data_IF_249635570568
#
_entry.id   IF_249635570568
#
_cell.length_a   1.000
_cell.length_b   1.000
_cell.length_c   1.000
_cell.angle_alpha   90.00
_cell.angle_beta   90.00
_cell.angle_gamma   90.00
#
_symmetry.space_group_name_H-M   'P 1'
#
loop_
_entity.id
_entity.type
_entity.pdbx_description
1 polymer ?
#
# COMPACT_ATOMS: atom_id res chain seq x y z
N UNK A 1 -18.69 20.31 -2.15
CA UNK A 1 -19.10 19.18 -3.01
C UNK A 1 -17.55 18.39 -2.76
N UNK A 2 -17.42 17.34 -2.15
CA UNK A 2 -16.71 16.61 -1.81
C UNK A 2 -16.13 15.33 -3.05
N UNK A 3 -15.63 15.42 -3.97
CA UNK A 3 -15.11 15.12 -4.99
C UNK A 3 -13.81 13.54 -4.37
N UNK A 4 -13.77 13.65 -3.42
CA UNK A 4 -13.00 12.83 -2.45
C UNK A 4 -13.75 11.35 -2.80
N UNK A 5 -15.06 11.75 -2.64
CA UNK A 5 -15.57 10.24 -2.39
C UNK A 5 -15.36 9.02 -3.64
N UNK A 6 -14.32 8.50 -2.67
CA UNK A 6 -14.13 6.76 -2.90
C UNK A 6 -14.93 5.61 -3.72
N UNK A 7 -15.47 5.61 -4.79
CA UNK A 7 -16.81 4.82 -5.64
C UNK A 7 -16.71 3.32 -5.10
N UNK A 8 -17.23 2.39 -4.87
CA UNK A 8 -17.28 1.04 -4.47
C UNK A 8 -16.30 0.39 -5.67
N UNK A 9 -16.54 0.63 -7.39
CA UNK A 9 -15.81 0.36 -8.02
C UNK A 9 -14.15 0.82 -7.87
N UNK A 10 -14.21 2.24 -7.61
CA UNK A 10 -13.06 2.84 -7.72
C UNK A 10 -12.28 1.82 -6.44
N UNK A 11 -12.41 1.68 -5.23
CA UNK A 11 -12.06 0.79 -4.12
C UNK A 11 -11.77 -0.68 -4.66
N UNK A 12 -12.43 -1.22 -5.27
CA UNK A 12 -12.59 -2.67 -6.01
C UNK A 12 -11.25 -2.75 -7.13
N UNK A 13 -11.34 -1.71 -8.55
CA UNK A 13 -10.06 -1.68 -8.86
C UNK A 13 -8.46 -1.24 -8.25
N UNK A 14 -8.77 -0.39 -7.40
CA UNK A 14 -7.25 -0.64 -6.49
C UNK A 14 -7.45 -1.20 -5.83
N UNK A 15 -8.45 -2.11 -5.13
CA UNK A 15 -7.67 -3.64 -4.62
C UNK A 15 -7.39 -4.56 -5.37
N UNK A 16 -7.66 -4.89 -6.22
CA UNK A 16 -7.39 -5.86 -7.64
C UNK A 16 -5.58 -5.18 -8.13
N UNK A 17 -5.98 -3.82 -8.40
CA UNK A 17 -4.21 -3.41 -8.75
C UNK A 17 -2.81 -3.37 -8.14
N UNK A 18 -3.59 -3.45 -6.41
CA UNK A 18 -2.41 -3.53 -5.02
C UNK A 18 -2.39 -5.00 -5.00
N UNK A 19 -3.20 -5.63 -5.51
CA UNK A 19 -2.45 -7.41 -5.31
C UNK A 19 -1.68 -7.52 -6.77
N UNK A 20 -1.93 -7.06 -8.04
CA UNK A 20 -1.09 -7.46 -8.78
C UNK A 20 0.01 -6.47 -8.89
N UNK A 21 0.60 -6.25 -7.53
CA UNK A 21 2.02 -5.15 -7.48
C UNK A 21 1.83 -4.03 -8.46
N UNK A 22 0.85 -3.23 -8.73
CA UNK A 22 0.89 -2.11 -9.36
C UNK A 22 1.54 -0.93 -8.21
N UNK A 23 2.45 -0.73 -8.75
CA UNK A 23 2.83 1.21 -8.10
C UNK A 23 1.86 1.95 -8.17
N UNK A 24 1.60 2.81 -7.45
CA UNK A 24 0.22 4.06 -6.73
C UNK A 24 0.50 4.88 -7.90
N UNK A 25 1.72 5.68 -8.44
CA UNK A 25 1.58 6.31 -9.48
C UNK A 25 0.85 5.47 -10.89
N UNK A 26 1.10 4.41 -10.96
CA UNK A 26 0.34 3.65 -12.39
C UNK A 26 -1.32 3.43 -11.68
N UNK A 27 -1.49 3.27 -10.42
CA UNK A 27 -2.93 2.69 -9.96
C UNK A 27 -3.39 4.30 -9.89
N UNK A 28 -2.63 5.27 -9.55
CA UNK A 28 -3.59 6.86 -9.97
C UNK A 28 -3.79 7.39 -11.54
N UNK A 29 -2.99 6.95 -12.19
CA UNK A 29 -3.06 7.07 -13.77
C UNK A 29 -4.22 6.19 -14.23
N UNK A 30 -4.51 5.27 -13.67
CA UNK A 30 -5.85 4.07 -14.37
C UNK A 30 -7.29 5.15 -13.58
N UNK A 31 -7.20 5.89 -12.49
CA UNK A 31 -8.23 5.85 -11.55
C UNK A 31 -8.46 7.17 -11.73
N UNK A 32 -7.57 8.14 -12.26
CA UNK A 32 -7.71 9.56 -12.65
C UNK A 32 -7.49 10.06 -11.26
N UNK A 33 -6.37 9.56 -10.10
CA UNK A 33 -6.89 10.09 -8.94
C UNK A 33 -4.93 10.58 -8.71
N UNK A 34 -4.13 11.39 -7.64
CA UNK A 34 -3.21 11.71 -7.79
C UNK A 34 -2.67 10.33 -6.82
N UNK A 35 -1.17 9.86 -7.09
CA UNK A 35 -0.73 9.23 -6.49
C UNK A 35 -0.54 9.26 -4.47
N UNK A 36 -0.45 10.33 -4.20
CA UNK A 36 -0.79 10.34 -2.75
C UNK A 36 -1.81 10.09 -2.10
N UNK A 37 -3.12 10.55 -3.24
CA UNK A 37 -4.44 9.84 -2.07
C UNK A 37 -4.65 8.42 -2.58
N UNK A 38 -4.56 7.65 -3.40
CA UNK A 38 -4.32 6.12 -3.51
C UNK A 38 -3.22 5.63 -2.74
N UNK A 39 -2.17 6.20 -2.29
CA UNK A 39 -1.17 5.79 -1.41
C UNK A 39 -1.98 5.62 0.23
N UNK A 40 -2.24 6.85 0.72
CA UNK A 40 -3.47 7.21 1.64
C UNK A 40 -4.78 6.16 1.46
N UNK A 41 -5.31 5.61 0.61
CA UNK A 41 -6.30 4.73 1.01
C UNK A 41 -5.96 3.57 0.57
N UNK A 42 -4.72 3.04 -0.11
CA UNK A 42 -4.34 1.59 0.00
C UNK A 42 -3.48 1.30 1.49
N UNK A 43 -3.16 2.55 2.35
CA UNK A 43 -2.49 2.20 4.00
C UNK A 43 -4.04 2.56 4.84
N UNK A 44 -4.78 2.64 4.44
CA UNK A 44 -6.71 2.89 4.83
C UNK A 44 -6.93 1.66 5.21
N UNK A 45 -6.88 0.56 3.67
CA UNK A 45 -7.16 -0.29 3.49
C UNK A 45 -6.19 -1.49 4.28
N UNK A 46 -5.14 -1.35 4.68
CA UNK A 46 -4.17 -2.12 5.00
C UNK A 46 -3.72 -2.79 3.58
N UNK A 47 -3.79 -2.34 2.96
CA UNK A 47 -3.24 -3.08 1.47
C UNK A 47 -1.70 -1.78 1.23
N UNK A 48 -0.10 -2.79 0.62
CA UNK A 48 0.44 -2.31 0.15
C UNK A 48 0.52 -2.14 -1.26
N UNK A 49 1.08 -0.90 -2.04
CA UNK A 49 1.32 -0.99 -3.15
C UNK A 49 2.24 -1.56 -3.58
N UNK A 50 2.56 -2.16 -4.91
CA UNK A 50 3.90 -2.26 -5.52
C UNK A 50 5.16 -1.62 -5.08
N UNK A 51 6.57 -1.85 -5.03
CA UNK A 51 7.47 -0.74 -4.83
C UNK A 51 7.37 -0.20 -6.89
N UNK A 52 7.38 1.49 -6.31
CA UNK A 52 8.04 2.41 -7.22
C UNK A 52 9.32 1.71 -7.41
N UNK A 53 9.64 1.76 -8.58
CA UNK A 53 11.05 0.74 -9.05
C UNK A 53 12.31 1.70 -8.30
N UNK A 54 12.08 2.84 -7.19
CA UNK A 54 13.33 3.24 -6.89
C UNK A 54 13.20 3.25 -4.95
N UNK A 55 12.63 1.91 -4.41
CA UNK A 55 13.24 2.25 -3.10
C UNK A 55 13.21 0.47 -2.66
N UNK A 56 14.16 -0.32 -2.84
CA UNK A 56 14.60 -1.61 -1.84
C UNK A 56 14.69 -1.52 -0.27
N UNK A 57 13.55 -1.12 0.12
CA UNK A 57 13.70 -1.23 1.72
C UNK A 57 12.52 -1.31 2.54
N UNK A 58 11.83 -2.79 2.39
CA UNK A 58 10.99 -3.09 2.87
C UNK A 58 10.64 -4.46 3.27
N UNK A 59 12.26 -5.40 3.73
CA UNK A 59 12.85 -6.47 4.58
C UNK A 59 11.93 -6.64 4.89
N UNK A 60 11.68 -8.40 4.98
CA UNK A 60 10.71 -8.90 5.43
C UNK A 60 11.28 -9.05 7.39
N UNK A 61 11.04 -8.34 7.45
CA UNK A 61 11.47 -8.57 9.38
C UNK A 61 10.39 -9.67 9.99
N UNK A 62 10.63 -10.66 9.43
CA UNK A 62 10.14 -12.00 10.40
C UNK A 62 11.43 -12.79 10.55
N UNK A 63 11.87 -12.23 11.38
CA UNK A 63 12.31 -13.26 12.19
C UNK A 63 12.21 -12.71 13.94
N UNK A 64 11.22 -13.59 14.88
CA UNK A 64 11.28 -14.72 15.03
C UNK A 64 13.06 -14.72 15.69
N UNK A 65 13.27 -14.33 17.04
CA UNK A 65 13.73 -15.47 17.91
C UNK A 65 13.21 -14.53 19.27
N UNK A 66 12.45 -14.89 19.89
CA UNK A 66 12.67 -14.64 21.77
C UNK A 66 13.79 -16.17 21.99
N UNK A 67 14.58 -15.86 23.08
CA UNK A 67 14.29 -16.11 24.43
C UNK A 67 15.32 -15.38 25.15
N UNK A 68 14.83 -14.95 26.56
CA UNK A 68 15.13 -14.83 28.00
C UNK A 68 16.14 -13.99 28.65
N UNK A 69 15.67 -13.89 29.22
CA UNK A 69 16.33 -13.50 30.95
C UNK A 69 17.69 -13.77 31.31
N UNK A 70 18.84 -13.38 31.40
CA UNK A 70 19.48 -13.53 32.78
C UNK A 70 20.58 -12.77 32.66
N UNK A 71 21.07 -12.15 34.44
CA UNK A 71 22.05 -12.12 34.33
C UNK A 71 22.47 -10.28 34.37
N UNK A 72 23.41 -9.18 35.17
CA UNK A 72 23.38 -9.60 36.82
C UNK A 72 23.26 -8.69 37.37
#
# INVERSE_FOLDING_TARGET
MDDSSWTLESVHALKRLAEERAPASVIGLKLGREAHEVRAKLLQLGLSAGPDVESPEAGPERAADEPRMHNL
#
